data_IF_880587600706
#
_entry.id   IF_880587600706
#
_cell.length_a   1.000
_cell.length_b   1.000
_cell.length_c   1.000
_cell.angle_alpha   90.00
_cell.angle_beta   90.00
_cell.angle_gamma   90.00
#
_symmetry.space_group_name_H-M   'P 1'
#
loop_
_entity.id
_entity.type
_entity.pdbx_description
1 polymer ?
#
# COMPACT_ATOMS: atom_id res chain seq x y z
N UNK A 1 -0.51 56.28 1.03
CA UNK A 1 0.84 55.63 0.93
C UNK A 1 1.62 55.56 2.19
N UNK A 2 1.79 54.13 3.00
CA UNK A 2 2.75 53.76 3.16
C UNK A 2 2.45 52.58 4.11
N UNK A 3 3.02 51.58 3.32
CA UNK A 3 2.64 50.39 4.20
C UNK A 3 3.69 49.11 4.64
N UNK A 4 3.83 49.11 5.71
CA UNK A 4 5.03 48.88 6.45
C UNK A 4 4.62 47.72 7.95
N UNK A 5 3.75 46.69 7.73
CA UNK A 5 3.75 46.15 9.62
C UNK A 5 4.72 44.99 9.03
N UNK A 6 5.62 44.75 10.32
CA UNK A 6 6.37 43.18 10.09
C UNK A 6 5.64 42.39 10.61
N UNK A 7 5.94 41.35 9.25
CA UNK A 7 4.92 39.85 9.84
C UNK A 7 5.60 39.27 10.52
N UNK A 8 5.03 38.74 12.03
CA UNK A 8 5.81 38.10 13.31
C UNK A 8 5.81 36.46 11.93
N UNK A 9 7.05 36.09 12.34
CA UNK A 9 6.96 34.60 12.13
C UNK A 9 6.94 33.92 13.27
N UNK A 10 6.03 33.20 13.11
CA UNK A 10 5.93 32.04 14.55
C UNK A 10 6.74 30.85 13.96
N UNK A 11 8.15 30.73 15.28
CA UNK A 11 8.97 29.90 14.83
C UNK A 11 8.80 28.39 15.74
N UNK A 12 8.21 27.88 15.82
CA UNK A 12 7.84 26.36 16.04
C UNK A 12 9.22 25.59 16.62
N UNK A 13 9.96 26.11 17.73
CA UNK A 13 10.78 25.53 18.65
C UNK A 13 10.19 24.07 18.97
N UNK A 14 11.17 23.35 18.49
CA UNK A 14 11.58 21.95 19.14
C UNK A 14 11.87 21.83 20.03
N UNK A 15 11.39 22.07 21.70
CA UNK A 15 11.82 21.67 22.67
C UNK A 15 12.16 20.26 22.79
N UNK A 16 13.28 19.76 22.83
CA UNK A 16 13.73 18.16 23.50
C UNK A 16 13.51 18.66 24.74
N UNK A 17 13.16 17.55 25.41
CA UNK A 17 12.47 17.46 27.11
C UNK A 17 13.65 17.56 27.81
N UNK A 18 14.34 18.50 28.77
CA UNK A 18 15.72 18.64 29.36
C UNK A 18 15.76 17.19 30.21
N UNK A 19 16.89 16.65 31.08
CA UNK A 19 16.93 15.83 31.80
C UNK A 19 16.96 17.08 33.00
N UNK A 20 16.43 16.72 33.77
CA UNK A 20 15.75 16.61 35.34
C UNK A 20 17.21 16.61 35.93
N UNK A 21 17.62 17.60 36.88
CA UNK A 21 18.75 17.63 37.71
C UNK A 21 18.69 16.41 39.06
N UNK A 22 20.21 15.36 38.94
CA UNK A 22 19.91 14.84 40.34
C UNK A 22 20.27 15.53 41.47
N UNK A 23 19.29 15.68 42.52
CA UNK A 23 19.54 15.76 44.02
C UNK A 23 19.69 14.72 44.71
N UNK A 24 20.79 14.82 45.52
CA UNK A 24 20.95 13.77 46.14
C UNK A 24 20.41 13.59 47.85
N UNK A 25 19.89 12.79 47.84
CA UNK A 25 19.14 12.79 49.00
C UNK A 25 19.57 10.77 49.77
N UNK A 26 20.20 11.49 50.55
CA UNK A 26 20.38 10.26 52.08
C UNK A 26 19.24 10.05 52.36
N UNK A 27 18.82 8.88 52.92
CA UNK A 27 17.63 8.25 53.73
C UNK A 27 17.54 6.46 53.50
N UNK A 28 18.13 6.19 54.78
CA UNK A 28 17.42 4.87 55.29
C UNK A 28 17.61 2.98 54.13
N UNK A 29 18.67 2.29 54.52
CA UNK A 29 18.23 1.01 53.99
C UNK A 29 16.89 0.61 54.90
N UNK A 30 15.60 -0.06 54.33
CA UNK A 30 14.78 -1.05 54.59
C UNK A 30 14.54 -2.11 53.31
N UNK A 31 13.76 -3.06 53.78
CA UNK A 31 14.32 -4.45 52.79
C UNK A 31 13.94 -4.43 51.47
N UNK A 32 14.48 -5.12 50.48
CA UNK A 32 14.02 -5.69 49.48
C UNK A 32 12.82 -6.53 49.14
N UNK A 33 11.61 -5.87 49.04
CA UNK A 33 10.75 -6.96 48.12
C UNK A 33 10.92 -6.70 47.05
N UNK A 34 11.19 -7.92 46.66
CA UNK A 34 10.95 -8.26 45.19
C UNK A 34 10.17 -8.32 44.74
N UNK A 35 9.46 -7.51 43.45
CA UNK A 35 8.31 -7.06 42.94
C UNK A 35 8.15 -8.74 41.89
N UNK A 36 7.61 -9.79 41.82
CA UNK A 36 7.41 -10.76 40.95
C UNK A 36 6.57 -10.00 39.78
N UNK A 37 7.09 -10.36 38.55
CA UNK A 37 6.66 -10.08 37.22
C UNK A 37 5.58 -11.55 37.63
N UNK A 38 4.41 -11.65 37.04
CA UNK A 38 3.61 -12.53 37.40
C UNK A 38 3.89 -13.27 36.17
N UNK A 39 4.19 -14.88 36.43
CA UNK A 39 4.22 -16.01 35.71
C UNK A 39 3.09 -16.33 34.85
N UNK A 40 1.90 -15.72 34.24
CA UNK A 40 0.45 -16.26 33.83
C UNK A 40 0.56 -15.72 32.12
N UNK A 41 1.65 -15.70 31.36
CA UNK A 41 0.97 -15.41 29.98
C UNK A 41 1.81 -17.39 29.02
N UNK A 42 2.16 -18.27 30.00
CA UNK A 42 2.86 -19.30 29.64
C UNK A 42 1.26 -20.13 29.05
N UNK A 43 0.05 -20.11 29.17
CA UNK A 43 -1.11 -21.06 29.07
C UNK A 43 -2.43 -19.86 28.50
N UNK A 44 -2.54 -19.02 27.62
CA UNK A 44 -3.34 -18.89 26.62
C UNK A 44 -3.29 -20.54 25.40
N UNK A 45 -4.03 -21.18 25.53
CA UNK A 45 -4.45 -22.02 24.82
C UNK A 45 -5.05 -21.78 23.52
N UNK A 46 -4.05 -20.84 23.00
CA UNK A 46 -4.40 -21.20 21.15
C UNK A 46 -4.28 -22.41 20.68
N UNK A 47 -5.43 -23.09 20.67
CA UNK A 47 -5.98 -23.88 19.51
C UNK A 47 -5.12 -23.64 18.30
N UNK A 48 -3.81 -24.56 18.34
CA UNK A 48 -3.64 -25.35 17.37
C UNK A 48 -4.76 -25.12 16.19
N UNK A 49 -5.22 -24.81 14.97
CA UNK A 49 -5.84 -25.51 14.12
C UNK A 49 -4.64 -26.39 13.41
N UNK A 50 -4.84 -27.54 13.40
CA UNK A 50 -3.65 -28.68 12.32
C UNK A 50 -3.58 -27.87 11.01
N UNK A 51 -3.17 -28.12 10.45
CA UNK A 51 -2.50 -27.47 8.76
C UNK A 51 -3.16 -27.64 7.90
N UNK A 52 -3.69 -27.04 7.22
CA UNK A 52 -4.36 -27.22 5.65
C UNK A 52 -3.92 -26.20 4.81
N UNK A 53 -2.51 -26.36 4.79
CA UNK A 53 -2.17 -25.72 3.34
C UNK A 53 -2.19 -26.55 2.48
N UNK A 54 -3.10 -27.48 1.84
CA UNK A 54 -3.36 -27.73 0.57
C UNK A 54 -5.14 -28.18 0.54
N UNK A 55 -5.65 -27.01 0.02
CA UNK A 55 -7.01 -26.82 -0.60
C UNK A 55 -6.49 -27.26 -2.13
N UNK A 56 -6.74 -29.20 -2.30
CA UNK A 56 -6.91 -29.10 -3.46
C UNK A 56 -7.55 -28.55 -4.99
N UNK A 57 -6.70 -28.38 -6.05
CA UNK A 57 -7.35 -28.33 -6.98
C UNK A 57 -8.02 -29.56 -7.62
N UNK A 58 -9.18 -29.75 -7.58
CA UNK A 58 -9.92 -31.63 -8.03
C UNK A 58 -10.12 -31.10 -9.47
N UNK A 59 -10.21 -31.35 -10.51
CA UNK A 59 -10.64 -31.91 -11.73
C UNK A 59 -11.65 -32.47 -11.63
N UNK A 60 -12.83 -31.89 -12.26
CA UNK A 60 -13.94 -32.63 -12.46
C UNK A 60 -13.38 -33.61 -13.93
N UNK A 61 -13.43 -34.71 -13.20
CA UNK A 61 -13.23 -35.94 -14.72
C UNK A 61 -14.73 -36.21 -14.91
N UNK A 62 -15.03 -36.03 -16.15
CA UNK A 62 -15.98 -37.24 -16.58
C UNK A 62 -15.99 -38.93 -16.75
N UNK A 63 -17.48 -38.94 -16.48
CA UNK A 63 -18.37 -40.29 -16.62
C UNK A 63 -18.92 -40.50 -15.37
N UNK A 64 -20.29 -40.85 -15.57
CA UNK A 64 -21.41 -41.13 -16.71
C UNK A 64 -22.33 -41.98 -15.94
N UNK A 65 -23.54 -41.67 -15.73
CA UNK A 65 -24.81 -42.31 -15.25
C UNK A 65 -25.82 -41.02 -16.10
N UNK A 66 -26.46 -41.34 -16.73
CA UNK A 66 -27.41 -42.72 -16.66
C UNK A 66 -28.98 -41.98 -17.55
N UNK A 67 -29.64 -42.73 -18.14
CA UNK A 67 -31.27 -42.17 -19.10
C UNK A 67 -31.95 -42.09 -17.54
N UNK A 68 -32.71 -41.19 -17.67
CA UNK A 68 -34.06 -40.51 -17.82
C UNK A 68 -34.87 -39.51 -17.76
N UNK A 69 -35.57 -39.20 -19.09
CA UNK A 69 -36.87 -38.58 -19.64
C UNK A 69 -37.99 -39.00 -20.19
N UNK A 70 -39.12 -38.13 -19.98
CA UNK A 70 -39.69 -36.69 -19.22
C UNK A 70 -41.01 -36.67 -19.36
N UNK A 71 -41.86 -35.73 -18.16
CA UNK A 71 -42.56 -35.05 -18.50
C UNK A 71 -42.87 -33.94 -18.30
N UNK A 72 -43.80 -32.89 -19.12
CA UNK A 72 -44.65 -31.78 -18.31
C UNK A 72 -43.93 -30.06 -18.94
N UNK A 73 -44.07 -30.16 -20.16
CA UNK A 73 -44.28 -28.96 -20.31
C UNK A 73 -45.85 -28.21 -19.44
N UNK A 74 -45.66 -26.78 -19.43
CA UNK A 74 -46.34 -25.90 -20.07
C UNK A 74 -46.25 -24.39 -20.45
N UNK A 75 -46.88 -24.13 -21.69
CA UNK A 75 -47.18 -23.01 -22.30
C UNK A 75 -46.91 -21.69 -21.64
N UNK A 76 -46.52 -21.14 -22.72
CA UNK A 76 -46.45 -19.71 -23.35
C UNK A 76 -47.67 -18.55 -22.87
N UNK A 77 -47.81 -17.65 -23.09
CA UNK A 77 -48.46 -16.65 -23.53
C UNK A 77 -47.33 -15.00 -23.88
N UNK A 78 -47.56 -15.00 -25.19
CA UNK A 78 -46.94 -14.08 -26.02
C UNK A 78 -47.50 -12.58 -25.27
N UNK A 79 -46.96 -11.58 -25.52
CA UNK A 79 -47.58 -10.23 -25.99
C UNK A 79 -46.52 -9.26 -26.21
N UNK A 80 -45.99 -8.79 -27.18
CA UNK A 80 -45.11 -7.51 -27.64
C UNK A 80 -45.87 -6.66 -28.60
N UNK A 81 -45.95 -5.29 -28.06
CA UNK A 81 -45.63 -4.62 -28.66
C UNK A 81 -44.47 -3.45 -28.86
N UNK A 82 -43.17 -2.99 -28.83
CA UNK A 82 -43.65 -2.03 -30.21
C UNK A 82 -42.16 -1.11 -30.67
N UNK A 83 -42.00 -0.97 -31.41
CA UNK A 83 -41.08 -0.58 -32.45
C UNK A 83 -41.01 0.84 -32.51
N UNK A 84 -39.80 1.58 -32.32
CA UNK A 84 -39.34 2.79 -32.72
C UNK A 84 -38.29 2.55 -33.17
N UNK A 85 -37.86 2.78 -34.79
CA UNK A 85 -37.25 2.97 -35.57
C UNK A 85 -36.07 4.25 -35.25
N UNK A 86 -34.95 4.44 -35.30
CA UNK A 86 -33.76 5.27 -35.14
C UNK A 86 -32.42 4.41 -36.65
N UNK A 87 -32.49 5.82 -37.11
CA UNK A 87 -31.76 5.02 -38.58
C UNK A 87 -30.22 5.59 -38.54
N UNK A 88 -29.81 4.01 -39.30
CA UNK A 88 -28.03 3.59 -39.40
C UNK A 88 -27.96 5.12 -40.32
N UNK A 89 -26.68 5.56 -39.73
CA UNK A 89 -25.96 6.43 -40.64
C UNK A 89 -24.77 5.11 -41.47
N UNK A 90 -24.82 5.25 -42.56
CA UNK A 90 -23.65 4.61 -43.40
C UNK A 90 -22.14 5.98 -43.19
N UNK A 91 -21.19 4.99 -43.29
CA UNK A 91 -19.46 5.59 -43.52
C UNK A 91 -19.25 5.67 -45.06
N UNK A 92 -19.86 6.73 -45.30
CA UNK A 92 -18.94 7.16 -46.95
C UNK A 92 -17.10 7.15 -46.55
N UNK A 93 -16.52 6.78 -47.58
CA UNK A 93 -15.11 6.89 -47.78
C UNK A 93 -15.06 8.53 -48.20
N UNK A 94 -13.77 9.04 -48.30
CA UNK A 94 -13.17 10.00 -48.98
C UNK A 94 -11.86 9.71 -49.04
N UNK A 95 -11.18 9.51 -50.14
CA UNK A 95 -9.79 9.41 -50.79
C UNK A 95 -9.81 10.56 -51.72
N UNK A 96 -8.78 11.46 -51.69
CA UNK A 96 -8.27 12.13 -52.26
C UNK A 96 -7.81 13.70 -51.66
N UNK A 97 -6.65 14.39 -52.01
CA UNK A 97 -5.57 13.83 -52.82
C UNK A 97 -4.09 14.59 -52.77
N UNK A 98 -3.39 14.27 -53.01
CA UNK A 98 -1.96 15.25 -52.80
C UNK A 98 -1.93 17.04 -53.29
N UNK A 99 -1.10 17.41 -52.53
CA UNK A 99 -1.18 18.78 -52.52
C UNK A 99 0.71 19.06 -51.98
N UNK A 100 1.65 19.07 -53.05
CA UNK A 100 2.81 19.22 -52.92
C UNK A 100 2.72 20.55 -52.48
N UNK A 101 3.88 21.21 -51.88
CA UNK A 101 4.47 22.92 -51.99
C UNK A 101 5.47 23.83 -51.00
N UNK A 102 6.56 23.82 -51.29
CA UNK A 102 7.28 24.87 -50.55
C UNK A 102 7.92 24.43 -48.76
N UNK A 103 9.07 24.03 -48.27
CA UNK A 103 10.27 25.47 -48.27
C UNK A 103 10.07 26.46 -47.30
N UNK A 104 11.09 26.51 -46.54
CA UNK A 104 11.99 27.33 -45.90
C UNK A 104 12.73 26.49 -44.47
N UNK A 105 14.21 25.95 -44.73
CA UNK A 105 15.01 26.59 -45.22
C UNK A 105 15.80 27.63 -44.15
N UNK A 106 16.44 26.88 -43.18
CA UNK A 106 17.19 27.18 -42.16
C UNK A 106 18.59 26.40 -42.03
N UNK A 107 19.71 26.62 -42.73
CA UNK A 107 21.54 26.74 -42.48
C UNK A 107 21.69 27.56 -41.80
N UNK A 108 23.05 26.67 -42.03
CA UNK A 108 23.77 27.47 -40.73
C UNK A 108 24.41 27.86 -39.67
N UNK A 109 25.40 27.17 -38.71
CA UNK A 109 25.86 27.66 -37.41
C UNK A 109 27.31 26.74 -37.36
N UNK A 110 28.14 26.23 -38.33
CA UNK A 110 29.43 25.51 -37.70
C UNK A 110 30.39 26.26 -37.15
N UNK A 111 31.32 26.38 -36.47
CA UNK A 111 32.39 27.30 -35.74
C UNK A 111 33.15 25.91 -35.26
N UNK A 112 34.07 25.19 -36.59
CA UNK A 112 35.48 25.10 -36.48
C UNK A 112 35.84 26.05 -35.21
N UNK A 113 36.57 25.33 -34.57
CA UNK A 113 38.54 26.01 -33.89
C UNK A 113 39.35 24.50 -33.80
N UNK A 114 40.13 24.49 -35.01
CA UNK A 114 41.33 23.98 -34.63
C UNK A 114 42.30 24.58 -33.77
N UNK A 115 43.26 24.51 -32.96
CA UNK A 115 44.16 23.61 -33.04
C UNK A 115 45.68 24.18 -31.91
N UNK A 116 45.84 23.40 -31.43
CA UNK A 116 47.63 23.57 -30.80
C UNK A 116 48.11 22.64 -30.55
N UNK A 117 48.87 21.77 -31.16
CA UNK A 117 50.42 20.48 -30.98
C UNK A 117 51.03 21.87 -29.95
N UNK A 118 51.65 20.59 -29.02
CA UNK A 118 52.86 20.67 -27.51
C UNK A 118 53.17 19.35 -26.83
N UNK A 119 54.22 19.13 -27.68
CA UNK A 119 55.42 18.11 -27.07
C UNK A 119 55.26 18.07 -26.06
N UNK A 120 55.75 16.65 -25.60
CA UNK A 120 56.54 15.86 -24.21
C UNK A 120 57.74 16.72 -24.08
N UNK A 121 58.14 16.35 -23.02
CA UNK A 121 58.75 14.98 -22.20
C UNK A 121 58.52 14.88 -20.71
N UNK A 122 58.48 13.31 -20.69
CA UNK A 122 59.26 12.92 -19.92
C UNK A 122 59.77 13.41 -18.70
N UNK A 123 59.50 13.05 -17.01
CA UNK A 123 60.31 13.20 -15.97
C UNK A 123 59.58 12.08 -15.32
N UNK A 124 60.44 10.94 -14.98
CA UNK A 124 60.65 10.05 -14.01
C UNK A 124 59.72 10.27 -12.34
N UNK A 125 58.68 9.87 -11.76
CA UNK A 125 58.87 9.61 -10.31
C UNK A 125 58.50 8.36 -10.10
N UNK A 126 59.29 7.51 -9.21
CA UNK A 126 59.23 6.25 -8.86
C UNK A 126 58.35 6.40 -7.27
N UNK A 127 56.63 5.85 -7.98
CA UNK A 127 55.83 5.82 -6.92
C UNK A 127 55.86 4.42 -6.43
N UNK A 128 56.22 4.02 -4.67
CA UNK A 128 55.80 2.92 -4.17
C UNK A 128 54.41 2.21 -4.52
N UNK A 129 54.58 1.01 -4.80
CA UNK A 129 53.75 0.39 -5.05
C UNK A 129 52.56 0.10 -3.66
N UNK A 130 51.59 1.03 -3.65
CA UNK A 130 50.88 0.32 -2.71
C UNK A 130 49.83 -0.67 -3.04
N UNK A 131 49.76 -1.62 -2.53
CA UNK A 131 49.12 -3.26 -2.47
C UNK A 131 47.90 -2.57 -2.73
N UNK A 132 47.19 -2.49 -4.12
CA UNK A 132 45.69 -2.56 -4.29
C UNK A 132 45.08 -4.14 -3.32
N UNK A 133 44.59 -4.10 -2.24
CA UNK A 133 43.66 -4.95 -1.79
C UNK A 133 42.56 -4.11 -2.43
N UNK A 134 42.57 -5.77 -3.22
CA UNK A 134 40.71 -6.09 -3.30
C UNK A 134 39.86 -5.34 -2.55
N UNK A 135 38.85 -4.94 -3.01
CA UNK A 135 37.49 -5.32 -1.97
C UNK A 135 36.92 -6.29 -2.25
N UNK A 136 37.52 -6.75 -0.35
CA UNK A 136 36.72 -8.16 -0.33
C UNK A 136 35.39 -7.94 0.08
N UNK A 137 34.77 -9.20 -0.76
CA UNK A 137 33.40 -9.49 -0.72
C UNK A 137 32.83 -9.08 1.27
N UNK A 138 32.32 -8.08 1.57
CA UNK A 138 32.24 -8.23 2.76
C UNK A 138 30.31 -9.08 2.70
N UNK A 139 30.92 -10.40 2.34
CA UNK A 139 29.57 -10.86 2.49
C UNK A 139 28.32 -10.35 3.76
N UNK A 140 27.43 -9.93 3.53
CA UNK A 140 26.39 -9.26 4.23
C UNK A 140 25.63 -10.67 4.78
N UNK A 141 26.67 -11.05 6.41
CA UNK A 141 25.94 -12.18 7.13
C UNK A 141 25.09 -11.56 7.74
N UNK A 142 23.51 -11.76 7.65
CA UNK A 142 22.66 -11.53 7.99
C UNK A 142 22.63 -12.23 9.47
N UNK A 143 22.91 -11.53 10.48
CA UNK A 143 23.26 -12.05 11.87
C UNK A 143 21.99 -12.69 12.58
N UNK A 144 21.55 -14.21 12.51
CA UNK A 144 20.20 -14.41 12.99
C UNK A 144 19.90 -13.65 14.50
N UNK A 145 18.70 -13.42 14.47
CA UNK A 145 18.39 -12.73 15.67
C UNK A 145 18.61 -13.61 16.95
N UNK A 146 19.63 -12.97 17.87
CA UNK A 146 20.10 -13.67 19.18
C UNK A 146 18.75 -14.15 20.00
N UNK A 147 18.84 -15.17 20.82
CA UNK A 147 17.67 -15.74 21.49
C UNK A 147 16.77 -14.59 21.87
N UNK A 148 17.44 -13.44 22.60
CA UNK A 148 16.67 -12.34 23.01
C UNK A 148 15.37 -11.51 22.03
N UNK A 149 15.98 -11.36 20.82
CA UNK A 149 15.10 -10.96 19.84
C UNK A 149 13.90 -11.87 19.01
N UNK A 150 14.39 -13.29 19.51
CA UNK A 150 13.04 -14.33 19.15
C UNK A 150 11.91 -14.20 20.30
N UNK A 151 12.12 -14.06 21.68
CA UNK A 151 11.51 -13.54 22.30
C UNK A 151 10.84 -12.51 22.24
N UNK A 152 11.10 -11.41 21.50
CA UNK A 152 10.78 -10.27 21.64
C UNK A 152 9.16 -10.39 20.62
N UNK A 153 9.83 -10.24 19.18
CA UNK A 153 9.21 -10.62 18.31
C UNK A 153 7.93 -11.98 18.36
N UNK A 154 8.09 -13.12 19.20
CA UNK A 154 6.63 -13.69 19.41
C UNK A 154 5.99 -12.86 20.53
N UNK A 155 6.36 -12.24 21.72
CA UNK A 155 5.46 -11.30 22.68
C UNK A 155 4.88 -10.33 21.56
N UNK A 156 5.38 -9.68 20.72
CA UNK A 156 4.88 -8.38 19.87
C UNK A 156 3.57 -9.46 18.61
N UNK A 157 4.33 -10.51 18.10
CA UNK A 157 3.49 -11.79 17.39
C UNK A 157 1.52 -11.60 18.19
N UNK A 158 2.16 -12.14 19.49
CA UNK A 158 0.78 -12.19 20.55
C UNK A 158 0.15 -11.22 20.61
N UNK A 159 0.36 -10.16 20.94
CA UNK A 159 -0.22 -8.78 20.93
C UNK A 159 -0.94 -7.96 19.89
N UNK A 160 -0.24 -8.28 18.29
CA UNK A 160 -1.04 -8.28 17.31
C UNK A 160 -2.64 -9.08 17.00
N UNK A 161 -2.28 -10.57 17.30
CA UNK A 161 -3.29 -11.39 16.82
C UNK A 161 -4.61 -11.05 18.26
N UNK A 162 -3.78 -10.97 19.20
CA UNK A 162 -4.81 -10.91 20.56
C UNK A 162 -5.44 -9.57 20.09
N UNK A 163 -5.06 -8.63 19.61
CA UNK A 163 -5.52 -6.96 19.31
C UNK A 163 -7.10 -7.42 17.99
N UNK A 164 -6.15 -8.17 17.00
CA UNK A 164 -6.83 -8.38 15.87
C UNK A 164 -8.42 -9.35 16.19
N UNK A 165 -8.33 -10.38 17.30
CA UNK A 165 -9.27 -11.27 17.54
C UNK A 165 -10.17 -10.22 18.10
N UNK A 166 -9.62 -9.57 19.00
CA UNK A 166 -10.78 -8.71 20.27
C UNK A 166 -11.58 -7.85 19.29
N UNK A 167 -10.78 -6.91 18.14
CA UNK A 167 -11.12 -6.22 16.95
C UNK A 167 -12.21 -6.82 16.19
N UNK A 168 -11.97 -7.96 16.27
CA UNK A 168 -12.80 -8.32 14.92
C UNK A 168 -13.92 -8.72 15.92
N UNK A 169 -13.95 -9.72 17.12
CA UNK A 169 -15.09 -9.72 17.76
C UNK A 169 -15.95 -8.72 18.49
N UNK A 170 -15.12 -7.87 17.89
CA UNK A 170 -16.03 -6.31 18.62
C UNK A 170 -17.19 -5.81 17.45
N UNK A 171 -16.93 -6.18 16.43
CA UNK A 171 -17.09 -5.98 15.13
C UNK A 171 -18.04 -7.41 14.52
N UNK A 172 -18.31 -8.16 15.26
CA UNK A 172 -19.32 -9.71 14.79
C UNK A 172 -20.40 -8.97 14.37
N UNK A 173 -21.52 -8.31 14.91
CA UNK A 173 -22.52 -7.53 14.58
C UNK A 173 -22.51 -6.34 13.01
N UNK A 174 -20.99 -6.31 12.33
CA UNK A 174 -20.98 -5.29 11.53
C UNK A 174 -20.19 -5.89 10.07
N UNK A 175 -20.85 -7.24 9.94
CA UNK A 175 -20.15 -7.45 8.55
C UNK A 175 -20.59 -6.99 7.47
N UNK A 176 -19.70 -6.62 6.64
CA UNK A 176 -18.57 -7.32 6.19
C UNK A 176 -17.40 -6.79 7.05
N UNK A 177 -16.28 -7.70 7.66
CA UNK A 177 -14.94 -6.60 7.71
C UNK A 177 -13.81 -7.64 7.16
N UNK A 178 -13.14 -6.98 6.80
CA UNK A 178 -11.19 -7.51 6.23
C UNK A 178 -10.31 -7.58 7.30
N UNK A 179 -9.43 -8.09 7.16
CA UNK A 179 -8.18 -7.89 8.05
C UNK A 179 -7.44 -7.10 6.72
N UNK A 180 -6.33 -6.05 6.86
CA UNK A 180 -5.59 -5.53 5.97
C UNK A 180 -4.21 -5.70 6.26
N UNK A 181 -3.29 -5.76 5.15
CA UNK A 181 -1.97 -5.24 5.37
C UNK A 181 -1.24 -6.67 5.83
N UNK A 182 -0.26 -6.15 6.97
CA UNK A 182 0.72 -7.00 7.62
C UNK A 182 -0.22 -8.13 8.58
N UNK A 183 -1.31 -7.67 9.09
CA UNK A 183 -2.55 -8.51 9.72
C UNK A 183 -2.82 -9.98 8.56
N UNK A 184 -3.20 -9.44 7.65
CA UNK A 184 -3.91 -10.49 7.09
C UNK A 184 -2.77 -11.25 6.33
N UNK A 185 -1.71 -10.67 6.33
CA UNK A 185 -0.61 -11.71 5.82
C UNK A 185 -0.22 -12.56 6.66
N UNK A 186 -0.12 -11.91 7.83
CA UNK A 186 0.18 -12.98 8.70
C UNK A 186 -0.82 -13.78 9.30
N UNK A 187 -1.95 -14.30 8.77
CA UNK A 187 -3.31 -15.29 8.77
C UNK A 187 -2.85 -16.01 7.66
N UNK A 188 -2.56 -15.45 6.63
CA UNK A 188 -2.86 -16.19 5.42
C UNK A 188 -1.81 -16.73 4.51
N UNK A 189 -0.65 -16.18 4.69
CA UNK A 189 0.91 -16.53 3.87
C UNK A 189 1.64 -16.40 4.29
N UNK A 190 2.20 -15.99 5.42
CA UNK A 190 3.28 -16.09 5.91
C UNK A 190 3.39 -16.28 7.59
N UNK A 191 2.95 -17.14 8.25
CA UNK A 191 2.68 -17.25 9.80
C UNK A 191 4.12 -16.71 10.70
N UNK A 192 4.35 -15.60 10.70
CA UNK A 192 5.85 -15.26 12.10
C UNK A 192 5.84 -13.73 11.61
N UNK A 193 5.49 -13.26 10.66
CA UNK A 193 5.89 -11.69 10.41
C UNK A 193 5.02 -10.44 11.28
N UNK A 194 4.22 -11.07 11.86
CA UNK A 194 3.29 -9.82 12.83
C UNK A 194 4.39 -9.69 13.85
N UNK A 195 5.71 -9.83 13.79
CA UNK A 195 6.86 -9.39 14.62
C UNK A 195 7.41 -7.80 14.16
N UNK A 196 6.59 -7.60 12.61
CA UNK A 196 6.97 -6.09 11.92
C UNK A 196 5.91 -5.56 11.50
N UNK A 197 4.48 -5.87 12.20
CA UNK A 197 3.25 -5.54 12.16
C UNK A 197 3.13 -4.46 13.09
N UNK A 198 2.57 -2.84 13.16
CA UNK A 198 2.75 -2.14 14.16
C UNK A 198 1.25 -2.25 14.69
N UNK A 199 0.68 -1.91 14.00
CA UNK A 199 -0.96 -1.65 14.00
C UNK A 199 -1.74 -2.86 13.38
N UNK A 200 -2.70 -3.08 13.59
CA UNK A 200 -4.10 -3.92 13.13
C UNK A 200 -4.88 -2.96 12.14
N UNK A 201 -4.50 -3.28 10.96
CA UNK A 201 -5.81 -2.42 9.96
C UNK A 201 -7.08 -3.53 9.55
N UNK A 202 -7.71 -2.75 9.68
CA UNK A 202 -9.29 -3.36 9.68
C UNK A 202 -10.08 -2.73 8.24
N UNK A 203 -10.63 -3.14 7.27
CA UNK A 203 -11.50 -2.67 6.46
C UNK A 203 -12.71 -3.07 6.57
N UNK A 204 -13.89 -1.98 6.65
CA UNK A 204 -15.38 -2.03 6.64
C UNK A 204 -16.05 -1.04 5.43
N UNK A 205 -17.29 -2.07 4.66
CA UNK A 205 -17.93 -0.48 3.71
C UNK A 205 -18.31 0.56 4.67
N UNK A 206 -18.38 1.67 3.88
CA UNK A 206 -18.47 3.33 4.08
C UNK A 206 -19.39 2.86 4.82
N UNK A 207 -20.48 2.72 4.42
CA UNK A 207 -22.16 2.65 5.09
C UNK A 207 -22.33 1.80 6.55
N UNK A 208 -21.07 0.86 6.72
CA UNK A 208 -20.72 0.57 8.18
C UNK A 208 -20.04 1.06 9.17
N UNK A 209 -19.53 1.63 8.51
CA UNK A 209 -17.47 2.84 9.58
C UNK A 209 -18.49 2.96 10.95
N UNK A 210 -19.39 3.89 10.66
CA UNK A 210 -19.85 4.42 11.95
C UNK A 210 -20.68 3.42 13.21
N UNK A 211 -21.43 2.57 12.82
CA UNK A 211 -21.43 1.46 13.29
C UNK A 211 -19.90 0.57 13.68
N UNK A 212 -19.61 0.47 13.07
CA UNK A 212 -18.09 0.02 13.28
C UNK A 212 -17.30 0.32 14.54
N UNK A 213 -17.09 1.73 14.26
CA UNK A 213 -16.73 2.75 15.39
C UNK A 213 -17.59 2.27 16.47
N UNK A 214 -19.08 2.89 16.89
CA UNK A 214 -19.57 2.52 17.93
C UNK A 214 -19.51 0.98 18.67
N UNK A 215 -19.00 0.14 18.18
CA UNK A 215 -19.30 -1.12 18.45
C UNK A 215 -17.47 -1.15 18.96
N UNK A 216 -16.36 -0.61 17.88
CA UNK A 216 -15.09 -0.77 19.09
C UNK A 216 -15.04 0.10 20.35
N UNK A 217 -15.52 1.49 20.30
CA UNK A 217 -15.41 2.07 21.43
C UNK A 217 -16.41 1.38 22.63
N UNK A 218 -17.33 0.87 21.99
CA UNK A 218 -18.66 -0.13 23.22
C UNK A 218 -17.42 -1.19 23.53
N UNK A 219 -16.45 -2.16 23.02
CA UNK A 219 -15.58 -2.80 23.70
C UNK A 219 -14.10 -2.17 24.32
N UNK A 220 -14.36 -0.94 24.68
CA UNK A 220 -13.42 -0.47 25.63
C UNK A 220 -12.05 0.58 24.24
N UNK A 221 -12.45 0.11 23.02
CA UNK A 221 -11.46 0.97 21.98
C UNK A 221 -11.47 2.35 22.30
N UNK A 222 -10.68 2.93 22.42
CA UNK A 222 -10.45 4.44 22.46
C UNK A 222 -9.79 5.25 21.24
N UNK A 223 -10.90 6.16 20.62
CA UNK A 223 -10.23 6.54 19.46
C UNK A 223 -9.22 7.60 20.05
N UNK A 224 -7.94 7.18 19.19
CA UNK A 224 -6.64 8.72 19.47
C UNK A 224 -6.94 9.37 17.99
N UNK A 225 -6.47 11.07 18.80
CA UNK A 225 -6.87 12.22 18.21
C UNK A 225 -5.48 12.17 16.62
N UNK A 226 -5.62 11.70 16.13
CA UNK A 226 -4.80 11.25 15.06
C UNK A 226 -5.39 11.10 13.61
N UNK A 227 -6.26 11.49 13.96
CA UNK A 227 -7.43 10.88 12.40
C UNK A 227 -6.49 11.81 11.50
N UNK A 228 -5.64 11.15 10.41
CA UNK A 228 -4.99 12.07 8.98
C UNK A 228 -5.41 12.35 7.84
N UNK A 229 -7.04 11.58 7.79
CA UNK A 229 -7.64 11.58 6.57
C UNK A 229 -9.12 11.11 7.01
N UNK A 230 -9.85 11.10 5.99
CA UNK A 230 -11.39 10.92 5.86
C UNK A 230 -11.15 9.32 5.72
N UNK A 231 -10.85 8.45 5.48
CA UNK A 231 -10.61 6.96 5.17
C UNK A 231 -10.66 6.32 6.04
N UNK A 232 -10.28 6.45 7.27
CA UNK A 232 -9.87 5.39 8.55
C UNK A 232 -9.73 6.92 9.80
N UNK A 233 -10.08 5.82 10.93
CA UNK A 233 -9.80 6.12 12.13
C UNK A 233 -9.10 5.28 12.86
N UNK A 234 -8.12 5.68 14.00
CA UNK A 234 -7.25 5.19 14.53
C UNK A 234 -7.71 4.74 15.73
N UNK A 235 -7.73 3.81 16.87
CA UNK A 235 -8.32 3.52 17.99
C UNK A 235 -6.79 2.63 18.97
N UNK A 236 -7.10 2.92 20.29
CA UNK A 236 -6.21 2.54 21.24
C UNK A 236 -6.45 2.28 22.30
N UNK A 237 -5.74 1.81 23.39
CA UNK A 237 -6.72 1.10 24.34
C UNK A 237 -5.87 -0.27 24.11
N UNK A 238 -5.61 -0.83 23.49
CA UNK A 238 -5.42 -2.04 23.36
C UNK A 238 -3.46 -2.48 23.48
N UNK A 239 -3.24 -3.47 23.07
CA UNK A 239 -1.62 -3.86 22.75
C UNK A 239 -1.32 -3.07 21.95
N UNK A 240 -1.94 -3.37 20.87
CA UNK A 240 -1.63 -2.60 19.51
C UNK A 240 -2.32 -1.68 18.99
N UNK A 241 -2.23 -0.23 18.28
CA UNK A 241 -3.46 0.03 17.22
C UNK A 241 -4.37 -0.71 16.53
N UNK A 242 -5.20 -0.06 16.18
CA UNK A 242 -6.54 -0.29 15.48
C UNK A 242 -6.94 1.01 14.51
N UNK A 243 -6.45 0.50 12.97
CA UNK A 243 -6.53 1.09 12.14
C UNK A 243 -7.79 1.07 11.23
N UNK A 244 -8.88 1.50 11.76
CA UNK A 244 -10.54 0.92 10.86
C UNK A 244 -10.63 2.06 9.72
N UNK A 245 -9.85 1.12 8.56
CA UNK A 245 -10.63 1.57 7.21
C UNK A 245 -12.12 1.74 6.88
N UNK A 246 -12.93 2.67 5.75
CA UNK A 246 -13.54 2.90 5.17
C UNK A 246 -13.08 2.76 3.74
N UNK A 247 -11.86 3.05 3.73
CA UNK A 247 -11.36 3.05 1.78
C UNK A 247 -9.71 2.86 1.85
N UNK A 248 -9.58 2.04 1.03
CA UNK A 248 -8.10 1.46 0.92
C UNK A 248 -7.32 2.85 0.58
N UNK A 249 -7.64 3.94 -0.11
CA UNK A 249 -7.49 5.38 -0.97
C UNK A 249 -7.95 6.56 -0.35
N UNK A 250 -7.15 7.52 -0.42
CA UNK A 250 -7.87 8.71 -0.35
C UNK A 250 -8.93 9.04 -1.59
N UNK A 251 -9.64 9.68 -1.37
CA UNK A 251 -10.83 10.42 -2.49
C UNK A 251 -10.16 10.68 -3.85
N UNK A 252 -10.64 9.91 -4.91
CA UNK A 252 -9.95 10.26 -6.30
C UNK A 252 -9.03 9.58 -6.59
N UNK A 253 -8.06 9.01 -5.20
CA UNK A 253 -6.84 8.54 -5.68
C UNK A 253 -6.62 7.10 -5.89
N UNK A 254 -6.39 6.53 -7.02
CA UNK A 254 -6.53 5.80 -7.61
C UNK A 254 -7.92 4.45 -7.53
N UNK A 255 -8.32 3.63 -8.60
CA UNK A 255 -9.91 3.53 -8.36
C UNK A 255 -9.68 2.47 -8.15
N UNK A 256 -10.30 2.01 -6.60
CA UNK A 256 -10.35 0.42 -5.68
C UNK A 256 -11.18 0.81 -5.11
N UNK A 257 -12.25 0.34 -5.17
CA UNK A 257 -13.97 0.54 -4.32
C UNK A 257 -13.73 -0.36 -2.90
N UNK A 258 -14.28 -0.24 -2.14
CA UNK A 258 -14.22 -0.92 -1.01
C UNK A 258 -15.54 -2.13 -1.53
N UNK A 259 -16.57 -1.82 -1.87
CA UNK A 259 -17.29 -2.50 -2.59
C UNK A 259 -17.23 -3.70 -3.44
N UNK A 260 -16.49 -3.25 -4.51
CA UNK A 260 -15.87 -3.93 -5.16
C UNK A 260 -14.97 -5.39 -4.58
N UNK A 261 -14.03 -4.96 -3.43
CA UNK A 261 -13.00 -5.32 -3.10
C UNK A 261 -13.63 -6.52 -2.21
N UNK A 262 -14.91 -6.45 -0.99
CA UNK A 262 -15.62 -7.08 -0.40
C UNK A 262 -16.22 -8.10 -1.58
N UNK A 263 -17.13 -7.94 -2.39
CA UNK A 263 -17.34 -8.52 -3.57
C UNK A 263 -16.71 -9.68 -3.95
N UNK A 264 -15.26 -9.48 -4.62
CA UNK A 264 -14.12 -10.78 -4.72
C UNK A 264 -13.82 -10.92 -3.48
N UNK A 265 -13.98 -10.76 -2.57
CA UNK A 265 -12.99 -11.51 -0.96
C UNK A 265 -14.27 -12.74 -1.06
N UNK A 266 -13.31 -13.84 -0.02
CA UNK A 266 -13.64 -15.29 0.65
C UNK A 266 -14.38 -14.73 2.25
N UNK A 267 -15.31 -15.48 2.44
CA UNK A 267 -15.09 -15.46 3.64
C UNK A 267 -14.91 -16.52 4.23
N UNK A 268 -14.22 -16.44 5.60
CA UNK A 268 -13.69 -17.51 6.41
C UNK A 268 -14.13 -17.46 7.72
N UNK A 269 -14.32 -18.61 7.95
CA UNK A 269 -15.28 -18.47 9.64
C UNK A 269 -14.16 -18.94 10.96
N UNK A 270 -13.83 -19.95 10.44
CA UNK A 270 -12.53 -20.29 10.89
C UNK A 270 -11.17 -19.53 11.72
N UNK A 271 -10.79 -18.80 10.73
CA UNK A 271 -9.44 -18.07 11.25
C UNK A 271 -9.52 -17.42 12.45
N UNK A 272 -10.60 -16.76 13.11
CA UNK A 272 -10.34 -16.09 13.90
C UNK A 272 -11.89 -16.16 15.21
N UNK A 273 -12.23 -17.54 14.89
CA UNK A 273 -14.08 -17.84 15.48
C UNK A 273 -14.92 -16.86 15.10
N UNK A 274 -14.71 -15.91 14.30
CA UNK A 274 -16.14 -15.15 13.55
C UNK A 274 -15.51 -15.00 12.32
N UNK A 275 -16.81 -14.55 11.73
CA UNK A 275 -16.68 -14.65 10.09
C UNK A 275 -15.62 -12.91 9.99
N UNK A 276 -14.77 -13.63 9.33
CA UNK A 276 -13.94 -12.30 8.34
C UNK A 276 -13.97 -12.80 6.62
N UNK A 277 -13.93 -11.50 6.11
CA UNK A 277 -13.72 -11.26 4.68
C UNK A 277 -11.94 -11.46 4.57
N UNK A 278 -11.81 -12.45 3.30
CA UNK A 278 -10.45 -13.00 3.26
C UNK A 278 -10.11 -11.41 1.72
N UNK A 279 -9.22 -11.08 1.26
CA UNK A 279 -9.59 -10.16 0.41
C UNK A 279 -8.86 -11.07 -0.78
N UNK A 280 -9.35 -10.52 -2.05
CA UNK A 280 -8.61 -11.57 -2.99
C UNK A 280 -7.11 -11.07 -3.18
N UNK A 281 -5.89 -12.04 -3.25
CA UNK A 281 -4.52 -12.05 -3.33
C UNK A 281 -4.31 -10.53 -3.99
N UNK A 282 -4.61 -10.49 -5.49
CA UNK A 282 -4.88 -9.29 -6.39
C UNK A 282 -5.11 -7.96 -5.98
N UNK A 283 -6.11 -8.02 -4.85
CA UNK A 283 -6.20 -6.77 -4.32
C UNK A 283 -5.06 -6.70 -3.10
N UNK A 284 -4.57 -7.24 -2.43
CA UNK A 284 -4.29 -7.26 -1.24
C UNK A 284 -2.77 -6.80 -2.02
N UNK A 285 -2.44 -7.43 -3.38
CA UNK A 285 -1.31 -6.70 -3.62
C UNK A 285 -1.50 -5.33 -4.43
N UNK A 286 -2.20 -5.22 -5.24
CA UNK A 286 -2.68 -3.67 -5.44
C UNK A 286 -2.69 -2.66 -4.15
N UNK A 287 -2.88 -2.92 -3.05
CA UNK A 287 -3.43 -2.25 -2.07
C UNK A 287 -1.56 -2.02 -1.44
N UNK A 288 -0.96 -3.26 -1.34
CA UNK A 288 0.39 -3.02 -0.96
C UNK A 288 1.23 -1.88 -1.86
N UNK A 289 0.94 -2.26 -3.24
CA UNK A 289 1.54 -1.40 -4.17
C UNK A 289 1.17 0.67 -3.88
N UNK A 290 -0.11 0.35 -3.90
CA UNK A 290 -0.45 2.00 -3.84
C UNK A 290 -0.06 2.12 -2.24
N UNK A 291 -0.32 1.93 -1.04
CA UNK A 291 0.39 2.31 0.03
C UNK A 291 1.81 2.81 -0.21
N UNK A 292 2.66 2.13 -0.49
CA UNK A 292 4.27 2.12 -0.88
C UNK A 292 4.41 3.19 -1.63
N UNK A 293 3.47 3.37 -2.64
CA UNK A 293 3.46 5.05 -3.69
C UNK A 293 3.05 6.26 -3.02
N UNK A 294 1.99 5.64 -1.81
CA UNK A 294 1.52 7.09 -1.02
C UNK A 294 2.18 7.87 0.03
N UNK A 295 3.82 7.76 -0.08
CA UNK A 295 4.30 8.34 0.27
C UNK A 295 6.24 8.00 0.14
N UNK A 296 7.64 8.20 0.67
CA UNK A 296 8.48 8.41 0.26
C UNK A 296 9.28 7.42 0.35
N UNK A 297 9.48 6.78 -0.70
CA UNK A 297 9.68 5.34 -0.72
C UNK A 297 10.98 5.00 -0.08
N UNK A 298 11.46 5.19 0.96
CA UNK A 298 12.74 4.94 1.55
C UNK A 298 12.92 3.00 2.04
N UNK A 299 14.41 3.01 1.84
CA UNK A 299 14.86 1.22 1.99
C UNK A 299 13.34 0.42 2.67
N UNK A 300 13.46 1.02 3.98
CA UNK A 300 12.20 0.38 4.99
C UNK A 300 11.07 -0.19 4.29
N UNK A 301 10.40 0.91 3.73
CA UNK A 301 9.09 0.38 2.64
C UNK A 301 9.22 -0.12 1.20
N UNK A 302 10.47 0.07 0.72
CA UNK A 302 10.70 -1.19 -0.64
C UNK A 302 10.82 -2.52 0.04
N UNK A 303 11.90 -2.69 1.41
CA UNK A 303 11.49 -3.92 1.53
C UNK A 303 10.23 -4.46 2.41
N UNK A 304 9.66 -3.47 2.87
CA UNK A 304 8.18 -4.17 3.15
C UNK A 304 7.17 -4.58 2.20
N UNK A 305 7.40 -3.61 1.09
CA UNK A 305 6.52 -3.93 -0.30
C UNK A 305 7.01 -5.48 -0.83
N UNK A 306 8.33 -5.54 -1.48
CA UNK A 306 9.42 -6.30 -1.39
C UNK A 306 9.01 -7.75 -0.85
N UNK A 307 8.69 -7.52 0.55
CA UNK A 307 8.32 -8.81 1.47
C UNK A 307 6.80 -9.14 1.04
N UNK A 308 6.00 -8.28 1.71
CA UNK A 308 4.58 -8.13 0.97
C UNK A 308 4.14 -9.10 -0.24
N UNK A 309 4.84 -8.65 -1.71
CA UNK A 309 4.70 -9.12 -2.75
C UNK A 309 5.16 -11.10 -3.15
N UNK A 310 6.43 -10.94 -2.08
CA UNK A 310 7.37 -12.30 -2.02
C UNK A 310 6.41 -13.22 -1.19
N UNK A 311 5.64 -12.96 0.02
CA UNK A 311 4.40 -13.80 0.57
C UNK A 311 2.96 -14.02 -0.16
N UNK A 312 2.83 -13.08 -0.66
CA UNK A 312 1.50 -13.49 -1.76
C UNK A 312 2.37 -14.09 -2.95
N UNK A 313 3.10 -14.21 -3.63
CA UNK A 313 3.88 -14.94 -4.64
C UNK A 313 4.23 -16.54 -4.10
N UNK A 314 4.51 -16.66 -3.32
CA UNK A 314 4.60 -18.13 -2.42
C UNK A 314 3.36 -18.55 -2.21
N UNK A 315 2.31 -18.38 -2.53
CA UNK A 315 1.20 -19.17 -2.58
C UNK A 315 0.47 -19.68 -3.76
N UNK A 316 1.05 -19.23 -4.78
CA UNK A 316 1.33 -19.52 -6.35
C UNK A 316 0.16 -18.63 -6.91
N UNK A 317 -0.61 -17.50 -6.41
CA UNK A 317 -1.58 -17.04 -6.75
C UNK A 317 -1.66 -15.63 -7.72
N UNK A 318 -0.18 -15.16 -7.56
CA UNK A 318 -0.01 -13.80 -8.53
C UNK A 318 0.73 -13.98 -9.92
N UNK A 319 0.17 -14.34 -10.96
CA UNK A 319 0.49 -13.91 -12.26
C UNK A 319 0.82 -12.49 -12.28
N UNK A 320 2.08 -11.91 -13.12
CA UNK A 320 2.52 -10.82 -13.74
C UNK A 320 1.88 -9.80 -14.37
N UNK A 321 1.08 -10.51 -15.26
CA UNK A 321 0.41 -10.02 -16.21
C UNK A 321 -1.02 -9.61 -15.96
N UNK A 322 -1.57 -10.24 -15.00
CA UNK A 322 -3.02 -10.28 -14.91
C UNK A 322 -2.76 -9.06 -13.69
N UNK A 323 -2.24 -8.85 -12.89
CA UNK A 323 -1.38 -7.87 -11.91
C UNK A 323 -1.07 -6.16 -12.54
N UNK A 324 -0.66 -6.77 -13.71
CA UNK A 324 -0.24 -5.28 -14.38
C UNK A 324 -1.52 -4.80 -14.73
N UNK A 325 -2.34 -5.60 -15.52
CA UNK A 325 -3.92 -5.32 -15.85
C UNK A 325 -4.61 -4.73 -15.14
N UNK A 326 -4.86 -5.46 -13.77
CA UNK A 326 -5.22 -4.60 -12.44
C UNK A 326 -5.07 -3.41 -12.48
N UNK A 327 -3.21 -3.38 -12.25
CA UNK A 327 -3.13 -1.75 -11.79
C UNK A 327 -3.16 -0.88 -13.02
N UNK A 328 -3.06 -1.59 -14.40
CA UNK A 328 -4.03 -0.06 -14.91
C UNK A 328 -5.48 0.10 -15.25
N UNK A 329 -6.76 -0.69 -14.69
CA UNK A 329 -7.40 -0.78 -14.79
C UNK A 329 -7.88 0.27 -13.87
N UNK A 330 -7.05 0.24 -12.02
CA UNK A 330 -7.18 0.59 -11.29
C UNK A 330 -6.87 2.08 -11.24
N UNK A 331 -5.55 2.36 -12.45
CA UNK A 331 -4.85 3.47 -12.60
C UNK A 331 -3.69 3.57 -12.00
N UNK A 332 -3.21 3.10 -11.48
CA UNK A 332 -1.92 2.19 -10.14
C UNK A 332 -0.84 2.40 -12.08
N UNK A 333 -0.81 2.24 -12.74
CA UNK A 333 0.45 2.27 -13.79
C UNK A 333 1.54 3.18 -13.47
N UNK A 334 1.33 4.15 -12.75
CA UNK A 334 2.35 5.16 -12.44
C UNK A 334 3.11 5.01 -10.77
N UNK A 335 1.81 4.51 -10.62
CA UNK A 335 2.31 4.42 -8.86
C UNK A 335 3.48 2.45 -8.77
N UNK A 336 2.45 1.91 -9.82
CA UNK A 336 3.83 0.34 -9.88
C UNK A 336 5.11 1.11 -10.22
N UNK A 337 5.62 1.97 -11.13
CA UNK A 337 6.78 2.65 -11.58
C UNK A 337 7.07 3.15 -11.00
N UNK A 338 6.67 3.60 -9.89
CA UNK A 338 7.13 4.63 -8.35
C UNK A 338 7.79 3.85 -7.56
N UNK A 339 7.07 2.70 -7.23
CA UNK A 339 6.89 1.59 -6.34
C UNK A 339 7.69 -0.07 -6.18
N UNK A 340 7.85 -0.54 -7.68
CA UNK A 340 8.16 -1.85 -8.22
C UNK A 340 9.84 -1.36 -8.30
N UNK A 341 10.43 -2.66 -8.08
CA UNK A 341 11.81 -2.77 -8.22
C UNK A 341 12.14 -3.53 -9.86
N UNK A 342 12.45 -3.02 -10.88
CA UNK A 342 12.92 -3.86 -12.11
C UNK A 342 13.84 -4.38 -11.87
N UNK A 343 15.12 -4.66 -10.77
CA UNK A 343 16.18 -5.91 -10.64
C UNK A 343 15.61 -7.17 -9.92
N UNK A 344 14.55 -6.44 -9.49
CA UNK A 344 13.53 -8.13 -9.75
C UNK A 344 13.07 -9.14 -10.45
N UNK A 345 12.65 -10.13 -10.36
CA UNK A 345 12.37 -10.83 -11.65
C UNK A 345 11.04 -10.73 -11.86
N UNK A 346 9.70 -10.49 -10.79
CA UNK A 346 8.71 -10.49 -10.64
C UNK A 346 7.95 -9.11 -10.79
N UNK A 347 9.10 -8.41 -10.11
CA UNK A 347 8.62 -6.57 -10.58
C UNK A 347 9.13 -6.46 -12.04
N UNK A 348 9.40 -6.68 -12.28
CA UNK A 348 10.22 -6.72 -13.62
C UNK A 348 9.12 -6.99 -14.88
N UNK A 349 8.81 -8.22 -14.51
CA UNK A 349 7.77 -8.75 -15.32
C UNK A 349 6.28 -7.72 -15.50
N UNK A 350 6.10 -7.74 -14.24
CA UNK A 350 4.89 -6.85 -14.44
C UNK A 350 5.28 -5.18 -14.74
N UNK A 351 6.15 -4.65 -14.65
CA UNK A 351 6.49 -3.37 -15.21
C UNK A 351 6.65 -3.31 -16.83
N UNK A 352 7.05 -4.71 -17.36
CA UNK A 352 7.15 -4.99 -18.72
C UNK A 352 5.53 -5.14 -19.39
N UNK A 353 4.84 -6.12 -18.51
CA UNK A 353 3.38 -5.98 -18.49
C UNK A 353 2.21 -4.49 -18.76
N UNK A 354 2.73 -3.25 -18.11
CA UNK A 354 2.34 -2.45 -18.12
C UNK A 354 2.24 -1.39 -19.56
N UNK A 355 1.42 -1.26 -19.93
CA UNK A 355 1.15 -0.22 -21.40
C UNK A 355 1.65 0.90 -21.50
N UNK A 356 2.32 1.12 -22.40
CA UNK A 356 3.25 2.20 -22.41
C UNK A 356 2.60 3.21 -22.38
N UNK A 357 3.26 3.89 -21.16
CA UNK A 357 3.24 5.73 -20.79
C UNK A 357 4.11 6.63 -20.42
N UNK A 358 5.05 7.26 -21.46
CA UNK A 358 6.42 8.05 -21.22
C UNK A 358 6.04 8.81 -20.53
N UNK A 359 4.79 9.68 -20.72
CA UNK A 359 4.90 10.82 -19.11
C UNK A 359 5.09 9.90 -17.95
N UNK A 360 4.19 8.97 -17.56
CA UNK A 360 4.09 7.82 -16.69
C UNK A 360 5.48 8.02 -16.02
N UNK A 361 6.35 7.19 -16.67
CA UNK A 361 7.50 7.05 -17.04
C UNK A 361 8.22 8.37 -16.02
N UNK A 362 8.84 9.18 -16.85
CA UNK A 362 8.72 10.93 -16.21
C UNK A 362 8.26 11.06 -14.81
N UNK A 363 7.26 11.07 -14.56
CA UNK A 363 6.48 11.08 -13.40
C UNK A 363 6.73 10.15 -12.47
N UNK A 364 7.18 9.26 -12.78
CA UNK A 364 7.20 8.11 -11.73
C UNK A 364 9.05 8.20 -11.16
N UNK A 365 9.60 8.63 -12.63
CA UNK A 365 11.02 8.54 -12.14
C UNK A 365 11.46 10.27 -11.27
N UNK A 366 10.74 11.00 -11.15
CA UNK A 366 10.43 12.49 -10.87
C UNK A 366 10.27 12.59 -9.76
N UNK A 367 8.94 11.75 -9.15
CA UNK A 367 8.08 11.83 -7.94
C UNK A 367 9.20 11.22 -6.84
N UNK A 368 10.55 10.60 -6.55
CA UNK A 368 11.10 10.95 -5.19
C UNK A 368 11.58 12.06 -5.34
N UNK A 369 11.93 13.01 -5.48
CA UNK A 369 12.08 14.26 -5.53
C UNK A 369 11.03 15.27 -4.90
N UNK A 370 9.80 15.42 -5.69
CA UNK A 370 8.58 15.64 -4.93
C UNK A 370 7.73 15.36 -3.54
N UNK A 371 8.11 13.68 -3.11
CA UNK A 371 8.30 13.66 -2.04
C UNK A 371 8.60 13.49 -0.93
N UNK A 372 9.65 14.37 -1.59
CA UNK A 372 11.15 15.12 -0.38
C UNK A 372 10.70 16.29 -0.36
N UNK A 373 9.78 17.19 -0.99
CA UNK A 373 10.01 18.37 -1.44
C UNK A 373 8.70 19.71 -0.50
N UNK A 374 9.07 20.14 0.36
CA UNK A 374 8.34 20.94 1.32
C UNK A 374 7.26 20.20 2.19
N UNK A 375 6.64 20.93 2.11
CA UNK A 375 4.81 20.31 2.84
C UNK A 375 4.14 19.90 2.31
N UNK A 376 3.89 20.39 0.67
CA UNK A 376 2.88 19.79 -0.10
C UNK A 376 3.28 18.87 -1.43
N UNK A 377 4.72 18.75 -1.55
CA UNK A 377 5.40 18.16 -2.54
C UNK A 377 4.85 16.43 -2.84
N UNK A 378 4.77 16.23 -1.22
CA UNK A 378 4.22 14.50 -0.89
C UNK A 378 3.14 14.37 -2.09
N UNK A 379 2.43 15.47 -1.36
CA UNK A 379 0.46 15.42 -1.61
C UNK A 379 0.55 15.37 -3.25
N UNK A 380 1.50 16.37 -3.87
CA UNK A 380 1.16 16.90 -5.08
C UNK A 380 1.85 15.69 -6.04
N UNK A 381 3.00 15.16 -5.70
CA UNK A 381 3.60 13.92 -5.72
C UNK A 381 2.85 12.35 -6.52
N UNK A 382 2.48 12.39 -5.29
CA UNK A 382 1.64 11.13 -4.85
C UNK A 382 -0.06 11.17 -5.61
N UNK A 383 -0.42 12.30 -5.81
CA UNK A 383 -1.41 12.79 -7.35
C UNK A 383 -1.15 12.61 -8.21
N UNK A 384 -0.14 12.97 -8.81
CA UNK A 384 0.65 12.87 -10.34
C UNK A 384 0.61 11.77 -10.29
N UNK A 385 1.03 10.55 -9.45
CA UNK A 385 1.23 8.80 -9.75
C UNK A 385 -0.39 8.13 -10.19
N UNK A 386 -1.20 9.05 -10.27
CA UNK A 386 -2.86 8.60 -10.90
C UNK A 386 -2.85 8.24 -12.18
N UNK A 387 -4.10 8.07 -12.80
CA UNK A 387 -3.91 7.01 -14.47
C UNK A 387 -3.29 8.43 -15.29
N UNK A 388 -3.84 9.50 -15.37
CA UNK A 388 -3.60 10.59 -16.09
C UNK A 388 -3.29 11.61 -15.18
N UNK A 389 -2.40 12.92 -15.98
CA UNK A 389 -2.27 14.41 -15.05
C UNK A 389 -3.59 14.77 -14.54
N UNK A 390 -4.89 14.94 -15.62
CA UNK A 390 -6.13 15.47 -15.28
C UNK A 390 -6.95 14.49 -14.25
N UNK A 391 -6.58 13.53 -14.05
CA UNK A 391 -7.20 12.80 -12.92
C UNK A 391 -6.64 13.17 -11.18
N UNK A 392 -5.18 13.31 -11.95
CA UNK A 392 -4.26 13.67 -10.96
C UNK A 392 -4.94 15.05 -10.12
N UNK A 393 -4.88 16.13 -10.74
CA UNK A 393 -5.61 17.14 -10.33
C UNK A 393 -7.15 16.94 -10.31
N UNK A 394 -7.68 16.71 -10.49
CA UNK A 394 -8.96 16.24 -9.85
C UNK A 394 -9.02 15.61 -8.49
N UNK A 395 -7.75 14.67 -8.64
CA UNK A 395 -7.93 13.85 -6.98
C UNK A 395 -7.21 14.66 -6.21
N UNK A 396 -6.03 15.63 -6.56
CA UNK A 396 -5.75 16.51 -5.41
C UNK A 396 -7.05 17.66 -5.53
N UNK A 397 -7.38 18.76 -6.17
CA UNK A 397 -8.68 19.04 -5.37
C UNK A 397 -9.70 18.54 -4.56
N UNK A 398 -9.97 17.60 -4.94
CA UNK A 398 -10.92 16.56 -4.61
C UNK A 398 -10.39 16.47 -2.62
N UNK A 399 -9.12 16.48 -2.59
CA UNK A 399 -8.79 15.71 -1.75
C UNK A 399 -8.52 17.01 -0.47
N UNK A 400 -8.00 18.37 -1.23
CA UNK A 400 -7.83 19.70 -0.78
C UNK A 400 -9.07 20.21 0.18
N UNK A 401 -10.32 20.03 -1.12
CA UNK A 401 -11.80 20.44 -0.54
C UNK A 401 -12.03 19.40 1.00
N UNK A 402 -11.99 18.43 0.76
CA UNK A 402 -12.36 17.16 2.23
C UNK A 402 -11.61 18.04 3.01
N UNK A 403 -10.39 17.54 3.21
CA UNK A 403 -9.25 18.56 4.00
C UNK A 403 -9.81 19.79 5.16
N UNK A 404 -10.52 20.67 3.79
CA UNK A 404 -10.83 21.68 4.38
C UNK A 404 -12.38 22.18 5.04
N UNK A 405 -12.70 20.72 4.20
CA UNK A 405 -14.23 20.61 5.45
C UNK A 405 -13.88 20.02 6.42
N UNK A 406 -13.39 19.01 6.20
CA UNK A 406 -13.00 18.74 8.10
C UNK A 406 -12.37 19.38 8.89
N UNK A 407 -11.63 20.20 8.64
CA UNK A 407 -11.08 21.34 9.35
C UNK A 407 -12.33 22.43 10.14
N UNK A 408 -13.14 23.33 9.18
CA UNK A 408 -14.33 23.45 8.98
C UNK A 408 -15.15 23.04 10.65
N UNK A 409 -15.36 21.36 10.04
CA UNK A 409 -16.27 20.81 11.06
C UNK A 409 -15.88 20.49 12.31
N UNK A 410 -14.29 20.58 12.58
CA UNK A 410 -14.01 20.85 13.65
C UNK A 410 -14.00 21.95 14.76
N UNK A 411 -14.32 23.23 14.15
CA UNK A 411 -14.18 24.21 14.85
C UNK A 411 -15.97 24.47 15.13
N UNK A 412 -16.84 24.03 14.93
CA UNK A 412 -18.09 23.74 15.80
C UNK A 412 -18.28 22.47 16.73
#
# INVERSE_FOLDING_TARGET
>A
MDAGGPRRGYRWHYRSPARRPRRASRVHRGPRALSRVPPDVADLGLHRPGGLCAVAQRGVSRRGLGLARPLGRPRHPSAIPGRARTPRRDPGPRRGADSSGRRAGWNVGRRRREGRTGAAPERRRLGRGSRRRTPRERGGHHRRPGRHGRAVSRAHRAKVLITLERAVGALDGVSPVAPLKGALLELTCDPGRAARVADVDLLVPEGHFDAAERALVGRGFTRVARDRDDRARTFGGHLVAVDLHRRLFKWGLFRMSTAEVFARSRVDRELLGVPVHLLDPYDVATHAIGHAAGGPLDARRRERLRSDLAALGSTGTLDPGHLAGLLQARGMGRAARYALDASREFDARVLAALGRDRVGRWLAAAAPVGMRAGRLGPVVAQHALNASLARGVLSLGSHLIHGARQRAGELR
#
